data_IF_653413707715
#
_entry.id   IF_653413707715
#
_cell.length_a   1.000
_cell.length_b   1.000
_cell.length_c   1.000
_cell.angle_alpha   90.00
_cell.angle_beta   90.00
_cell.angle_gamma   90.00
#
_symmetry.space_group_name_H-M   'P 1'
#
loop_
_entity.id
_entity.type
_entity.pdbx_description
1 polymer ?
#
# COMPACT_ATOMS: atom_id res chain seq x y z
N UNK A 1 39.51 28.33 -8.63
CA UNK A 1 38.05 28.07 -8.24
C UNK A 1 37.71 26.94 -8.42
N UNK A 2 38.17 25.94 -7.49
CA UNK A 2 38.63 24.50 -7.22
C UNK A 2 37.23 23.94 -7.01
N UNK A 3 35.99 24.06 -6.18
CA UNK A 3 35.01 23.12 -5.66
C UNK A 3 34.07 24.11 -6.42
N UNK A 4 33.02 23.03 -7.53
CA UNK A 4 32.02 24.20 -8.11
C UNK A 4 30.93 23.43 -6.93
N UNK A 5 30.98 22.21 -6.08
CA UNK A 5 30.07 21.73 -5.40
C UNK A 5 30.46 23.07 -3.98
N UNK A 6 31.03 23.54 -4.15
CA UNK A 6 30.65 25.14 -3.47
C UNK A 6 29.71 26.32 -3.79
N UNK A 7 29.11 26.22 -4.53
CA UNK A 7 28.45 27.35 -5.82
C UNK A 7 27.42 26.99 -6.78
N UNK A 8 26.82 25.64 -6.83
CA UNK A 8 25.95 25.13 -7.80
C UNK A 8 25.06 24.18 -7.07
N UNK A 9 23.84 23.92 -7.30
CA UNK A 9 23.01 23.20 -7.44
C UNK A 9 21.50 23.29 -8.27
N UNK A 10 20.42 22.44 -8.48
CA UNK A 10 19.33 22.85 -9.10
C UNK A 10 18.62 21.74 -9.76
N UNK A 11 17.45 21.57 -10.61
CA UNK A 11 16.69 20.06 -10.96
C UNK A 11 17.00 20.65 -12.79
N UNK A 12 17.07 19.38 -13.70
CA UNK A 12 17.01 19.20 -15.06
C UNK A 12 15.96 20.20 -15.63
N UNK A 13 16.34 21.11 -15.90
CA UNK A 13 14.89 22.36 -16.60
C UNK A 13 15.55 21.96 -18.19
N UNK A 14 14.56 20.85 -18.63
CA UNK A 14 14.75 20.71 -20.47
C UNK A 14 14.28 22.11 -20.68
N UNK A 15 14.87 22.19 -22.48
CA UNK A 15 14.84 23.29 -22.89
C UNK A 15 12.74 23.72 -22.75
N UNK A 16 12.86 24.40 -23.79
CA UNK A 16 11.22 24.52 -24.19
C UNK A 16 11.46 23.67 -25.36
N UNK A 17 9.91 22.69 -24.96
CA UNK A 17 9.90 21.25 -26.20
C UNK A 17 10.61 20.21 -25.98
N UNK A 18 11.29 20.40 -25.15
CA UNK A 18 12.58 19.02 -24.39
C UNK A 18 11.69 18.35 -23.27
N UNK A 19 11.78 16.97 -23.68
CA UNK A 19 11.23 15.95 -22.50
C UNK A 19 12.50 16.21 -21.46
N UNK A 20 12.50 16.35 -20.01
CA UNK A 20 12.94 15.52 -19.30
C UNK A 20 13.57 14.07 -19.35
N UNK A 21 13.39 13.68 -20.16
CA UNK A 21 13.40 12.17 -20.22
C UNK A 21 14.79 11.95 -20.70
N UNK A 22 15.60 11.21 -19.78
CA UNK A 22 17.03 10.40 -19.89
C UNK A 22 16.86 8.84 -19.62
N UNK A 23 16.34 8.29 -20.38
CA UNK A 23 16.51 6.93 -19.95
C UNK A 23 17.99 6.03 -20.42
N UNK A 24 18.41 5.35 -19.16
CA UNK A 24 19.37 4.51 -19.27
C UNK A 24 20.50 5.45 -18.88
N UNK A 25 20.91 6.54 -17.83
CA UNK A 25 21.46 7.16 -17.82
C UNK A 25 22.48 6.63 -16.75
N UNK A 26 24.05 6.36 -16.48
CA UNK A 26 24.64 6.06 -15.54
C UNK A 26 24.58 6.62 -14.42
N UNK A 27 24.89 5.62 -12.81
CA UNK A 27 24.52 6.39 -11.98
C UNK A 27 25.32 8.04 -11.76
N UNK A 28 26.18 8.18 -12.34
CA UNK A 28 26.82 9.55 -12.45
C UNK A 28 26.28 10.80 -12.98
N UNK A 29 24.83 10.42 -13.30
CA UNK A 29 23.87 11.19 -14.22
C UNK A 29 22.94 10.93 -13.41
N UNK A 30 22.03 9.88 -13.11
CA UNK A 30 20.70 9.70 -12.42
C UNK A 30 20.98 8.62 -11.37
N UNK A 31 21.68 8.43 -10.16
CA UNK A 31 22.12 7.98 -9.08
C UNK A 31 21.21 6.63 -9.19
N UNK A 32 21.03 5.51 -8.98
CA UNK A 32 19.95 4.18 -8.55
C UNK A 32 19.01 4.82 -7.37
N UNK A 33 17.98 5.02 -7.46
CA UNK A 33 17.20 5.26 -6.00
C UNK A 33 16.38 3.88 -6.21
N UNK A 34 17.00 2.97 -5.36
CA UNK A 34 16.36 1.53 -4.80
C UNK A 34 15.51 2.23 -3.80
N UNK A 35 15.08 1.22 -3.03
CA UNK A 35 14.20 1.05 -1.61
C UNK A 35 14.68 1.11 -0.68
N UNK A 36 16.71 0.85 -0.61
CA UNK A 36 17.21 1.04 0.37
C UNK A 36 17.78 2.29 0.73
N UNK A 37 17.33 3.12 -0.65
CA UNK A 37 17.73 4.62 -0.29
C UNK A 37 16.80 5.49 1.00
N UNK A 38 16.03 5.00 1.37
CA UNK A 38 14.87 5.60 2.33
C UNK A 38 15.19 4.69 4.12
N UNK A 39 16.03 3.53 3.82
CA UNK A 39 16.20 3.24 5.20
C UNK A 39 16.30 4.08 6.50
N UNK A 40 17.00 5.27 6.25
CA UNK A 40 17.10 6.27 7.32
C UNK A 40 15.62 6.96 7.92
N UNK A 41 14.97 7.20 6.96
CA UNK A 41 13.72 7.91 7.14
C UNK A 41 12.61 7.10 7.24
N UNK A 42 12.56 6.06 7.05
CA UNK A 42 11.84 4.75 7.13
C UNK A 42 11.95 4.27 8.83
N UNK A 43 13.22 4.35 9.04
CA UNK A 43 13.46 4.19 10.65
C UNK A 43 13.03 4.99 11.53
N UNK A 44 13.46 6.35 10.93
CA UNK A 44 13.09 7.50 11.78
C UNK A 44 11.43 7.07 11.92
N UNK A 45 10.55 7.21 10.55
CA UNK A 45 9.28 7.44 10.75
C UNK A 45 8.20 6.07 11.93
N UNK A 46 9.10 4.89 11.87
CA UNK A 46 9.04 3.65 12.36
C UNK A 46 9.00 3.92 13.63
N UNK A 47 10.48 4.21 14.42
CA UNK A 47 10.99 5.13 15.33
C UNK A 47 10.01 6.20 15.90
N UNK A 48 8.99 6.69 15.15
CA UNK A 48 8.02 7.84 16.05
C UNK A 48 6.98 7.03 16.32
N UNK A 49 6.52 6.17 15.51
CA UNK A 49 5.15 4.98 15.82
C UNK A 49 5.46 4.62 17.73
N UNK A 50 5.62 5.35 18.86
CA UNK A 50 6.38 5.20 20.17
C UNK A 50 4.72 5.23 20.56
N UNK A 51 3.66 5.15 20.73
CA UNK A 51 2.45 4.98 21.27
C UNK A 51 2.28 3.72 21.91
N UNK A 52 0.87 4.06 22.88
CA UNK A 52 0.28 2.66 23.30
C UNK A 52 0.33 1.34 22.57
N UNK A 53 0.66 0.10 23.03
CA UNK A 53 0.89 -1.19 22.07
C UNK A 53 -0.66 -0.99 21.44
N UNK A 54 -0.26 -0.90 20.14
CA UNK A 54 -1.76 -1.45 19.45
C UNK A 54 -2.88 -2.10 19.97
N UNK A 55 -2.96 -3.15 20.96
CA UNK A 55 -4.23 -4.67 21.50
C UNK A 55 -4.47 -3.47 22.38
N UNK A 56 -3.74 -2.83 23.23
CA UNK A 56 -4.04 -1.31 24.19
C UNK A 56 -5.01 -0.38 23.77
N UNK A 57 -4.46 0.23 22.23
CA UNK A 57 -5.21 0.96 21.69
C UNK A 57 -6.27 0.68 21.02
N UNK A 58 -6.54 -0.48 20.52
CA UNK A 58 -7.62 -1.07 20.36
C UNK A 58 -9.06 -1.91 21.24
N UNK A 59 -8.57 -1.33 22.02
CA UNK A 59 -9.22 -2.41 23.66
C UNK A 59 -9.36 -4.03 23.14
N UNK A 60 -8.23 -4.61 22.95
CA UNK A 60 -7.76 -6.12 23.02
C UNK A 60 -7.09 -6.57 23.92
N UNK A 61 -7.38 -8.01 24.73
CA UNK A 61 -6.40 -8.59 25.09
C UNK A 61 -5.08 -9.44 23.82
N UNK A 62 -5.99 -9.84 22.91
CA UNK A 62 -5.14 -10.66 21.65
C UNK A 62 -5.70 -10.88 20.36
N UNK A 63 -5.39 -10.36 19.19
CA UNK A 63 -5.86 -10.38 18.17
C UNK A 63 -6.65 -11.88 17.32
N UNK A 64 -5.47 -12.65 17.43
CA UNK A 64 -5.95 -14.38 16.83
C UNK A 64 -4.84 -15.10 17.81
N UNK A 65 -4.69 -16.11 17.67
CA UNK A 65 -3.69 -17.05 17.73
C UNK A 65 -3.66 -18.12 16.73
N UNK A 66 -2.33 -18.64 16.13
CA UNK A 66 -1.86 -19.38 15.02
C UNK A 66 -2.75 -20.54 15.96
N UNK A 67 -3.37 -21.30 14.37
CA UNK A 67 -3.37 -22.73 13.90
C UNK A 67 -2.09 -23.65 13.92
N UNK A 68 -1.76 -24.47 14.83
CA UNK A 68 -1.00 -25.54 14.29
C UNK A 68 -1.85 -26.79 14.10
N UNK A 69 -1.33 -27.52 12.92
CA UNK A 69 -1.52 -29.15 13.03
C UNK A 69 -0.81 -29.94 13.57
N UNK A 70 -0.77 -31.22 13.65
CA UNK A 70 -0.36 -32.04 14.58
C UNK A 70 0.89 -32.25 14.22
N UNK A 71 1.24 -32.01 13.15
CA UNK A 71 3.07 -31.62 13.25
C UNK A 71 4.04 -30.45 12.88
N UNK A 72 3.46 -29.79 13.69
CA UNK A 72 4.08 -28.20 14.28
C UNK A 72 3.63 -27.65 12.80
N UNK A 73 3.01 -27.81 12.02
CA UNK A 73 3.16 -26.78 10.64
C UNK A 73 2.08 -25.80 11.11
N UNK A 74 2.08 -24.26 10.51
CA UNK A 74 1.23 -23.29 11.28
C UNK A 74 0.07 -23.16 9.58
N UNK A 75 -1.14 -23.60 9.90
CA UNK A 75 -2.11 -23.59 8.86
C UNK A 75 -3.22 -22.37 8.53
N UNK A 76 -2.96 -21.55 9.56
CA UNK A 76 -3.84 -20.10 9.99
C UNK A 76 -4.17 -19.70 11.16
N UNK A 77 -4.94 -18.90 11.32
CA UNK A 77 -5.18 -18.19 12.58
C UNK A 77 -6.55 -18.25 12.94
N UNK A 78 -6.92 -18.58 13.96
CA UNK A 78 -8.17 -18.24 14.62
C UNK A 78 -8.26 -17.02 15.38
N UNK A 79 -9.59 -16.21 15.10
CA UNK A 79 -9.76 -14.54 15.45
C UNK A 79 -9.99 -14.87 16.62
N UNK A 80 -10.05 -13.60 17.81
CA UNK A 80 -10.11 -13.40 18.95
C UNK A 80 -11.93 -13.65 19.01
N UNK A 81 -12.83 -14.34 19.19
CA UNK A 81 -14.29 -14.89 19.63
C UNK A 81 -14.91 -13.18 20.01
N UNK A 82 -14.17 -11.89 19.89
CA UNK A 82 -14.91 -10.63 20.14
C UNK A 82 -15.55 -10.21 18.63
N UNK A 83 -14.30 -11.09 17.73
CA UNK A 83 -15.08 -10.64 16.49
C UNK A 83 -16.32 -11.13 15.77
N UNK A 84 -16.62 -12.42 16.76
CA UNK A 84 -17.65 -13.44 16.27
C UNK A 84 -18.92 -12.26 16.48
N UNK A 85 -19.33 -11.00 16.73
CA UNK A 85 -20.31 -10.64 17.13
C UNK A 85 -21.07 -10.00 15.95
N UNK A 86 -21.77 -11.27 15.17
CA UNK A 86 -22.02 -10.74 13.89
C UNK A 86 -23.51 -10.47 14.15
N UNK A 87 -24.10 -9.99 14.92
CA UNK A 87 -25.31 -9.65 15.08
C UNK A 87 -25.57 -7.69 15.68
N UNK A 88 -24.76 -7.49 15.50
CA UNK A 88 -24.45 -5.73 15.51
C UNK A 88 -23.94 -4.79 14.75
N UNK A 89 -24.83 -4.11 13.67
CA UNK A 89 -23.78 -3.76 12.49
C UNK A 89 -22.99 -2.58 12.98
N UNK A 90 -23.47 -1.72 14.02
CA UNK A 90 -22.29 -1.11 14.83
C UNK A 90 -21.86 -1.46 15.81
N UNK A 91 -21.45 -2.36 16.05
CA UNK A 91 -20.26 -3.27 17.10
C UNK A 91 -18.75 -2.39 16.70
N UNK A 92 -18.19 -2.60 17.63
CA UNK A 92 -16.76 -2.12 17.65
C UNK A 92 -15.92 -3.16 17.10
N UNK A 93 -16.48 -4.37 17.05
CA UNK A 93 -15.69 -5.36 16.61
C UNK A 93 -16.58 -6.37 15.73
N UNK A 94 -16.27 -6.94 14.65
CA UNK A 94 -16.81 -7.88 13.58
C UNK A 94 -16.03 -8.57 12.72
N UNK A 95 -16.39 -9.18 11.97
CA UNK A 95 -15.88 -10.16 10.95
C UNK A 95 -16.33 -10.27 9.62
N UNK A 96 -15.26 -10.39 8.82
CA UNK A 96 -15.97 -10.16 7.69
C UNK A 96 -14.76 -10.75 6.64
N UNK A 97 -15.45 -11.90 5.67
CA UNK A 97 -15.02 -12.12 4.46
C UNK A 97 -14.89 -11.81 3.43
N UNK A 98 -14.03 -11.42 3.12
CA UNK A 98 -13.69 -10.55 2.06
C UNK A 98 -12.49 -10.62 0.95
N UNK A 99 -13.03 -10.15 -0.56
CA UNK A 99 -12.19 -10.50 -1.46
C UNK A 99 -10.92 -9.50 -1.51
N UNK A 100 -9.68 -9.83 -1.65
CA UNK A 100 -8.37 -9.30 -2.31
C UNK A 100 -8.42 -9.24 -3.97
N UNK A 101 -8.20 -8.16 -4.48
CA UNK A 101 -8.42 -6.82 -4.01
C UNK A 101 -9.61 -6.55 -3.92
N UNK A 102 -10.26 -5.30 -3.11
CA UNK A 102 -11.61 -5.16 -2.20
C UNK A 102 -12.32 -4.78 -3.76
N UNK A 103 -13.76 -5.40 -4.34
CA UNK A 103 -14.78 -4.50 -5.08
C UNK A 103 -13.97 -4.94 -6.40
N UNK A 104 -13.03 -6.15 -6.92
CA UNK A 104 -12.38 -6.52 -8.15
C UNK A 104 -13.71 -7.74 -8.39
N UNK A 105 -13.65 -7.68 -9.61
CA UNK A 105 -15.22 -8.87 -10.52
C UNK A 105 -14.61 -10.06 -10.21
N UNK A 106 -13.58 -9.91 -10.12
CA UNK A 106 -12.30 -11.88 -9.82
C UNK A 106 -11.65 -11.20 -9.04
N UNK A 107 -11.99 -12.02 -7.73
CA UNK A 107 -10.67 -12.07 -6.42
C UNK A 107 -9.36 -13.15 -6.64
N UNK A 108 -8.40 -12.30 -6.30
CA UNK A 108 -7.11 -13.39 -6.22
C UNK A 108 -7.19 -14.14 -5.02
N UNK A 109 -7.41 -13.52 -3.76
CA UNK A 109 -7.73 -14.52 -2.69
C UNK A 109 -8.72 -13.58 -1.78
N UNK A 110 -9.22 -14.18 -0.80
CA UNK A 110 -10.35 -13.88 -0.14
C UNK A 110 -9.33 -13.90 1.20
N UNK A 111 -9.77 -13.12 2.08
CA UNK A 111 -9.43 -13.06 3.94
C UNK A 111 -10.69 -12.94 4.43
N UNK A 112 -10.19 -13.90 5.87
CA UNK A 112 -11.49 -13.33 6.72
C UNK A 112 -10.39 -12.38 7.77
N UNK A 113 -11.41 -11.44 8.16
CA UNK A 113 -10.69 -10.01 8.47
C UNK A 113 -11.20 -10.18 9.77
N UNK A 114 -10.84 -9.44 10.92
CA UNK A 114 -10.98 -8.72 12.22
C UNK A 114 -11.50 -7.32 11.49
N UNK A 115 -12.62 -6.97 11.77
CA UNK A 115 -12.93 -5.43 11.81
C UNK A 115 -12.94 -4.72 13.25
N UNK A 116 -12.56 -3.67 12.76
CA UNK A 116 -11.85 -2.39 14.18
C UNK A 116 -12.69 -1.16 13.92
N UNK A 117 -14.05 -0.68 14.72
CA UNK A 117 -14.27 0.38 14.41
C UNK A 117 -14.06 1.50 15.51
N UNK A 118 -14.25 2.83 15.21
CA UNK A 118 -14.65 3.97 16.14
C UNK A 118 -13.08 3.94 16.78
N UNK A 119 -12.17 3.42 16.38
CA UNK A 119 -10.92 3.99 17.11
C UNK A 119 -10.34 4.83 16.98
N UNK A 120 -9.31 5.39 18.14
CA UNK A 120 -8.35 6.80 17.67
C UNK A 120 -6.95 5.26 17.87
N UNK A 121 -5.89 5.61 16.95
CA UNK A 121 -4.97 5.09 17.26
C UNK A 121 -3.92 6.00 17.00
N UNK A 122 -2.93 6.42 18.09
CA UNK A 122 -2.02 7.67 17.57
C UNK A 122 -0.50 6.96 18.18
N UNK A 123 0.25 7.45 16.86
CA UNK A 123 1.53 6.35 16.91
C UNK A 123 1.73 5.26 17.04
N UNK A 124 0.80 4.24 16.51
CA UNK A 124 0.62 2.87 16.29
C UNK A 124 1.82 1.97 15.17
N UNK A 125 2.13 1.10 16.50
CA UNK A 125 2.69 -0.52 15.40
C UNK A 125 1.57 -1.18 15.13
N UNK A 126 1.03 -1.57 13.88
CA UNK A 126 -0.03 -2.56 14.04
C UNK A 126 0.73 -3.68 13.58
N UNK A 127 0.66 -4.56 14.20
CA UNK A 127 1.30 -5.99 13.79
C UNK A 127 1.01 -7.06 12.67
N UNK A 128 2.28 -7.49 12.78
CA UNK A 128 2.30 -8.53 11.21
C UNK A 128 1.02 -9.29 11.32
N UNK A 129 0.41 -9.62 10.23
CA UNK A 129 -0.97 -11.02 10.17
C UNK A 129 -2.41 -9.98 10.82
N UNK A 130 -2.16 -9.21 10.87
CA UNK A 130 -3.35 -8.43 11.57
C UNK A 130 -4.52 -8.29 10.79
N UNK A 131 -4.41 -8.03 9.42
CA UNK A 131 -5.08 -8.15 8.11
C UNK A 131 -6.42 -8.01 8.19
N UNK A 132 -6.84 -6.48 9.15
CA UNK A 132 -8.05 -6.12 9.00
C UNK A 132 -8.79 -5.15 8.73
N UNK A 133 -9.76 -4.79 8.91
CA UNK A 133 -10.70 -3.92 8.21
C UNK A 133 -10.55 -3.15 9.51
N UNK A 134 -10.16 -1.55 8.95
CA UNK A 134 -10.15 -0.85 9.91
C UNK A 134 -11.34 0.08 9.11
N UNK A 135 -12.35 0.72 10.14
CA UNK A 135 -13.64 1.35 9.50
C UNK A 135 -14.10 2.41 10.37
N UNK A 136 -14.03 3.46 10.37
CA UNK A 136 -14.36 4.83 10.73
C UNK A 136 -13.00 4.93 12.30
N UNK A 137 -12.18 4.86 12.07
CA UNK A 137 -11.47 5.25 12.54
C UNK A 137 -9.99 6.50 12.81
N UNK A 138 -9.53 6.69 13.67
CA UNK A 138 -9.11 8.25 13.25
C UNK A 138 -7.12 7.40 13.21
N UNK A 139 -6.46 7.98 12.87
CA UNK A 139 -4.92 7.40 12.99
C UNK A 139 -3.90 8.72 12.77
N UNK A 140 -3.52 8.72 14.20
CA UNK A 140 -2.76 10.25 14.14
C UNK A 140 -0.78 9.65 14.44
N UNK A 141 -0.53 10.74 13.89
CA UNK A 141 0.89 10.76 13.78
C UNK A 141 1.18 9.86 12.79
N UNK A 142 2.10 8.40 13.53
CA UNK A 142 3.27 7.71 12.82
C UNK A 142 2.30 6.39 12.77
N UNK A 143 1.55 6.01 11.50
CA UNK A 143 0.95 4.31 11.61
C UNK A 143 1.93 3.29 11.09
N UNK A 144 2.56 2.40 11.77
CA UNK A 144 3.94 1.70 11.50
C UNK A 144 2.94 0.21 11.04
N UNK A 145 3.38 -0.37 9.99
CA UNK A 145 2.55 -1.76 9.63
C UNK A 145 3.71 -3.12 9.57
N UNK A 146 3.85 -3.62 10.55
CA UNK A 146 4.65 -4.49 10.13
C UNK A 146 4.30 -5.84 9.34
N UNK A 147 5.55 -6.36 8.64
CA UNK A 147 5.62 -7.20 8.30
C UNK A 147 6.74 -8.80 7.89
N UNK A 148 6.61 -9.74 8.06
CA UNK A 148 7.60 -10.07 7.68
C UNK A 148 8.47 -9.95 6.37
N UNK A 149 10.17 -9.89 6.61
CA UNK A 149 10.47 -9.08 5.61
C UNK A 149 11.10 -10.10 4.48
N UNK A 150 12.04 -11.36 4.82
CA UNK A 150 12.30 -12.22 4.39
C UNK A 150 11.44 -13.21 3.77
N UNK A 151 10.21 -12.66 2.52
CA UNK A 151 9.51 -13.33 1.62
C UNK A 151 9.78 -13.62 0.59
N UNK A 152 11.22 -14.29 0.11
CA UNK A 152 12.04 -14.67 -0.91
C UNK A 152 11.43 -15.85 -1.40
N UNK A 153 10.99 -16.50 -0.28
CA UNK A 153 10.12 -17.68 -1.19
C UNK A 153 9.40 -18.32 -2.42
N UNK A 154 9.44 -18.74 -3.73
CA UNK A 154 9.24 -18.50 -4.18
C UNK A 154 7.54 -19.26 -4.57
N UNK A 155 7.08 -19.86 -3.81
CA UNK A 155 5.72 -20.10 -3.41
C UNK A 155 5.21 -19.07 -2.46
N UNK A 156 5.76 -18.02 -2.00
CA UNK A 156 5.36 -17.52 -0.70
C UNK A 156 3.37 -16.50 -1.20
N UNK A 157 3.40 -16.39 -1.95
CA UNK A 157 1.93 -15.37 -2.99
C UNK A 157 0.80 -16.55 -2.43
N UNK A 158 1.51 -17.97 -2.62
CA UNK A 158 0.11 -18.90 -3.03
C UNK A 158 -0.09 -19.66 -1.89
N UNK A 159 0.71 -19.45 -0.87
CA UNK A 159 0.56 -20.23 0.58
C UNK A 159 -0.83 -19.49 1.27
N UNK A 160 -1.77 -20.21 1.41
CA UNK A 160 -2.62 -19.74 2.52
C UNK A 160 -3.89 -19.27 1.58
N UNK A 161 -3.92 -19.08 0.19
CA UNK A 161 -4.65 -18.81 -0.90
C UNK A 161 -6.19 -18.89 -0.53
N UNK A 162 -7.52 -18.28 -0.33
CA UNK A 162 -8.53 -18.73 -0.16
C UNK A 162 -9.42 -18.83 -1.00
N UNK A 163 -11.00 -19.48 -1.28
CA UNK A 163 -12.19 -19.33 -1.98
C UNK A 163 -13.07 -18.53 -0.97
N UNK A 164 -13.99 -18.10 -1.57
CA UNK A 164 -14.87 -17.27 -0.86
C UNK A 164 -15.40 -17.83 0.24
N UNK A 165 -15.56 -19.47 0.06
CA UNK A 165 -16.01 -20.25 1.26
C UNK A 165 -14.66 -20.80 2.21
N UNK A 166 -13.80 -19.69 2.04
CA UNK A 166 -12.50 -19.42 2.98
C UNK A 166 -11.79 -21.17 2.89
N UNK A 167 -12.51 -22.22 1.85
CA UNK A 167 -11.29 -23.26 1.61
C UNK A 167 -10.12 -22.77 0.75
N UNK A 168 -9.23 -23.70 0.91
CA UNK A 168 -7.71 -23.41 0.39
C UNK A 168 -8.17 -23.25 -0.78
N UNK A 169 -7.89 -22.90 -1.65
CA UNK A 169 -7.72 -22.40 -3.08
C UNK A 169 -6.09 -23.25 -3.96
N UNK A 170 -5.24 -23.48 -2.82
CA UNK A 170 -4.26 -24.48 -3.07
C UNK A 170 -3.79 -25.25 -1.89
N UNK A 171 -3.43 -26.17 -2.21
CA UNK A 171 -3.74 -27.05 -3.69
C UNK A 171 -4.60 -27.98 -3.86
N UNK A 172 -4.72 -27.97 -5.54
CA UNK A 172 -6.50 -28.43 -5.56
C UNK A 172 -6.77 -29.89 -5.26
N UNK A 173 -7.76 -30.03 -4.84
CA UNK A 173 -8.10 -31.28 -5.17
C UNK A 173 -7.45 -32.30 -6.16
N UNK A 174 -7.02 -33.54 -5.54
CA UNK A 174 -6.26 -34.21 -6.40
C UNK A 174 -6.28 -34.23 -8.16
N UNK A 175 -7.34 -33.62 -8.60
CA UNK A 175 -7.92 -34.02 -9.92
C UNK A 175 -7.79 -32.55 -10.94
N UNK A 176 -7.22 -31.33 -10.31
CA UNK A 176 -7.55 -30.44 -11.16
C UNK A 176 -6.79 -28.97 -11.48
N UNK A 177 -5.02 -29.33 -11.06
CA UNK A 177 -3.59 -28.65 -11.36
C UNK A 177 -2.97 -29.10 -11.76
N UNK A 178 -2.06 -28.79 -12.93
CA UNK A 178 -0.64 -28.57 -13.05
C UNK A 178 0.29 -27.78 -12.23
N UNK A 179 -0.33 -26.95 -11.19
CA UNK A 179 0.35 -25.79 -10.28
C UNK A 179 0.59 -26.21 -9.01
N UNK A 180 1.98 -26.91 -9.52
CA UNK A 180 2.54 -27.94 -8.43
C UNK A 180 2.84 -26.73 -7.16
N UNK A 181 2.43 -26.26 -5.69
CA UNK A 181 3.36 -25.71 -4.85
C UNK A 181 4.48 -26.78 -4.49
N UNK A 182 5.19 -26.34 -3.50
CA UNK A 182 6.79 -26.45 -3.09
C UNK A 182 6.52 -27.82 -2.67
N UNK A 183 7.62 -28.44 -1.84
CA UNK A 183 7.83 -30.13 -1.13
C UNK A 183 6.76 -30.56 -0.66
N UNK A 184 5.79 -29.68 -0.41
CA UNK A 184 5.00 -30.51 0.49
C UNK A 184 3.75 -30.78 -0.57
N UNK A 185 3.66 -30.84 -2.02
CA UNK A 185 2.76 -30.93 -2.52
C UNK A 185 3.07 -32.47 -3.33
N UNK A 186 4.20 -33.39 -2.65
CA UNK A 186 4.73 -34.42 -3.17
C UNK A 186 4.78 -35.51 -1.90
N UNK A 187 4.27 -36.28 -1.89
CA UNK A 187 4.23 -37.59 -1.77
C UNK A 187 4.10 -38.59 -1.95
N UNK A 188 3.70 -39.67 -1.28
CA UNK A 188 3.85 -41.53 -2.13
C UNK A 188 3.19 -41.54 -2.84
N UNK A 189 1.59 -40.61 -3.38
CA UNK A 189 0.52 -40.74 -4.28
C UNK A 189 1.23 -39.64 -4.99
N UNK A 190 1.85 -38.50 -4.83
CA UNK A 190 2.08 -37.67 -5.64
C UNK A 190 3.71 -37.62 -6.58
N UNK A 191 4.47 -38.22 -7.44
CA UNK A 191 5.87 -38.24 -7.14
C UNK A 191 6.31 -36.72 -8.38
N UNK A 192 7.47 -36.68 -7.44
CA UNK A 192 7.91 -35.45 -7.44
C UNK A 192 8.67 -35.32 -9.16
N UNK A 193 8.60 -34.22 -9.71
CA UNK A 193 9.31 -34.58 -11.50
C UNK A 193 11.30 -34.14 -10.75
N UNK A 194 11.70 -34.83 -10.88
CA UNK A 194 13.53 -34.95 -10.85
C UNK A 194 13.84 -33.88 -11.00
N UNK A 195 13.45 -32.66 -11.56
CA UNK A 195 14.29 -31.01 -11.41
C UNK A 195 13.47 -30.72 -10.43
N UNK A 196 12.04 -30.76 -9.70
CA UNK A 196 11.31 -29.69 -9.29
C UNK A 196 11.97 -29.89 -8.06
N UNK A 197 12.80 -28.69 -6.95
CA UNK A 197 13.17 -28.69 -5.59
C UNK A 197 12.47 -27.17 -4.86
N UNK A 198 11.85 -26.75 -4.99
CA UNK A 198 11.16 -25.70 -3.97
C UNK A 198 11.10 -26.07 -2.51
N UNK A 199 12.20 -25.62 -1.45
CA UNK A 199 12.07 -26.20 -0.53
C UNK A 199 10.84 -25.62 0.10
N UNK A 200 10.39 -26.70 1.48
CA UNK A 200 8.76 -26.26 2.44
C UNK A 200 9.42 -24.92 2.59
N UNK A 201 8.40 -23.89 2.91
CA UNK A 201 8.45 -22.65 3.44
C UNK A 201 8.46 -22.74 4.73
N UNK A 202 9.34 -22.42 5.06
CA UNK A 202 10.03 -22.10 6.93
C UNK A 202 10.33 -21.13 7.53
N UNK A 203 9.93 -20.60 8.40
CA UNK A 203 10.25 -19.05 9.47
C UNK A 203 10.77 -19.74 10.52
N UNK A 204 11.84 -18.68 10.67
CA UNK A 204 12.53 -19.56 12.09
C UNK A 204 12.44 -21.02 12.91
N UNK A 205 13.35 -21.88 11.82
CA UNK A 205 12.61 -23.23 11.78
C UNK A 205 10.90 -23.53 11.87
N UNK A 206 10.21 -22.72 11.70
CA UNK A 206 8.45 -23.29 11.71
C UNK A 206 7.99 -23.35 10.61
N UNK A 207 7.65 -24.27 9.97
CA UNK A 207 6.70 -24.73 8.89
C UNK A 207 5.41 -23.68 8.76
N UNK A 208 5.51 -23.08 7.80
CA UNK A 208 4.10 -22.55 7.68
C UNK A 208 3.45 -22.96 6.58
N UNK A 209 1.70 -23.14 5.92
CA UNK A 209 1.51 -23.52 4.67
C UNK A 209 0.19 -22.09 4.15
N UNK A 210 0.45 -21.18 5.34
CA UNK A 210 -0.28 -19.93 5.22
C UNK A 210 0.71 -18.61 5.71
N UNK A 211 0.78 -18.19 4.30
CA UNK A 211 1.61 -16.71 4.65
C UNK A 211 1.12 -15.40 5.28
N UNK A 212 -0.65 -15.59 5.55
CA UNK A 212 -1.24 -14.27 5.83
C UNK A 212 -1.06 -14.12 7.26
N UNK A 213 -0.22 -14.92 8.22
CA UNK A 213 -0.07 -14.59 9.34
C UNK A 213 1.15 -13.79 9.58
N UNK A 214 1.91 -13.92 8.43
CA UNK A 214 3.28 -13.21 8.33
C UNK A 214 3.47 -11.82 7.35
N UNK A 215 1.91 -11.45 7.00
CA UNK A 215 2.15 -10.50 6.28
C UNK A 215 0.73 -9.32 6.57
N UNK A 216 0.77 -8.65 5.71
CA UNK A 216 -0.56 -7.45 6.02
C UNK A 216 -1.18 -7.17 4.60
N UNK A 217 -2.04 -7.38 4.67
CA UNK A 217 -3.27 -6.94 3.48
C UNK A 217 -4.36 -6.19 4.41
N UNK A 218 -4.09 -4.79 4.77
CA UNK A 218 -5.10 -4.61 5.26
C UNK A 218 -6.02 -2.90 4.65
N UNK A 219 -7.46 -2.83 5.22
CA UNK A 219 -8.33 -2.17 4.39
C UNK A 219 -8.71 -1.01 5.26
N UNK A 220 -8.62 0.05 5.00
CA UNK A 220 -8.74 1.59 5.80
C UNK A 220 -10.11 1.73 5.26
N UNK A 221 -11.21 1.78 5.81
CA UNK A 221 -12.50 2.56 5.79
C UNK A 221 -12.98 3.61 5.96
N UNK A 222 -13.25 4.90 5.48
CA UNK A 222 -13.90 5.86 6.22
C UNK A 222 -13.21 6.59 7.35
N UNK A 223 -11.51 6.07 7.07
CA UNK A 223 -10.73 6.41 8.39
C UNK A 223 -10.27 7.77 7.90
N UNK A 224 -9.55 8.42 8.93
CA UNK A 224 -8.99 9.86 9.31
C UNK A 224 -7.32 9.28 9.55
N UNK A 225 -6.88 10.12 8.41
CA UNK A 225 -5.36 10.28 8.97
C UNK A 225 -4.82 11.39 9.00
N UNK A 226 -4.40 12.25 10.28
CA UNK A 226 -3.82 12.94 10.84
C UNK A 226 -2.14 12.68 10.65
N UNK A 227 -1.57 12.53 10.07
CA UNK A 227 0.16 12.04 9.72
C UNK A 227 0.60 11.02 8.48
N UNK A 228 1.60 10.43 9.40
CA UNK A 228 2.13 9.09 7.88
C UNK A 228 1.27 7.73 8.25
N UNK A 229 1.56 6.98 7.44
CA UNK A 229 1.51 5.60 7.06
C UNK A 229 2.92 4.90 6.15
N UNK A 230 3.30 4.29 7.42
CA UNK A 230 4.33 3.69 7.02
C UNK A 230 4.71 2.22 7.10
N UNK A 231 5.28 1.48 6.44
CA UNK A 231 5.31 -0.29 6.72
C UNK A 231 6.77 -0.62 6.67
N UNK A 232 7.02 -2.04 6.90
CA UNK A 232 8.01 -2.82 6.94
C UNK A 232 8.22 -2.90 5.22
N UNK A 233 9.43 -3.70 5.03
CA UNK A 233 10.24 -3.60 3.61
C UNK A 233 10.63 -4.95 3.74
N UNK A 234 9.44 -5.84 2.95
CA UNK A 234 9.18 -6.78 1.93
C UNK A 234 10.70 -7.18 1.42
N UNK A 235 11.42 -8.14 0.72
CA UNK A 235 12.45 -8.52 0.38
C UNK A 235 11.80 -8.40 -1.41
N UNK A 236 10.83 -9.14 -1.60
CA UNK A 236 9.70 -9.47 -3.05
C UNK A 236 8.36 -8.74 -2.78
N UNK A 237 8.02 -8.03 -4.10
CA UNK A 237 6.67 -7.54 -3.60
C UNK A 237 5.81 -8.37 -4.18
N UNK A 238 4.69 -8.84 -2.93
CA UNK A 238 3.70 -9.49 -2.84
C UNK A 238 2.41 -8.83 -2.64
N UNK A 239 1.86 -8.96 -4.36
CA UNK A 239 0.42 -7.72 -4.20
C UNK A 239 -0.58 -8.34 -3.07
N UNK A 240 -0.64 -9.56 -3.03
CA UNK A 240 -1.71 -9.50 -2.28
C UNK A 240 -1.92 -9.87 -1.01
N UNK A 241 -0.56 -10.31 -0.69
CA UNK A 241 -0.36 -10.26 0.83
C UNK A 241 0.23 -8.98 1.75
N UNK A 242 0.67 -8.25 0.65
CA UNK A 242 1.70 -6.89 1.65
C UNK A 242 0.47 -5.97 0.76
N UNK A 243 -0.62 -5.45 1.47
CA UNK A 243 -1.53 -4.39 0.85
C UNK A 243 -2.15 -3.52 1.70
N UNK A 244 -2.11 -2.27 1.22
CA UNK A 244 -3.20 -1.44 2.11
C UNK A 244 -3.70 -0.54 1.01
N UNK A 245 -5.36 -0.65 1.09
CA UNK A 245 -6.12 -0.11 0.55
C UNK A 245 -6.97 0.78 1.33
N UNK A 246 -6.84 2.18 0.78
CA UNK A 246 -7.87 3.23 1.46
C UNK A 246 -9.27 3.70 0.70
N UNK A 247 -10.28 2.94 1.48
CA UNK A 247 -11.97 3.01 0.71
C UNK A 247 -12.37 3.76 1.17
N UNK A 248 -13.92 4.00 0.76
CA UNK A 248 -14.71 5.56 1.11
C UNK A 248 -14.21 6.96 1.41
N UNK A 249 -15.06 7.04 2.41
CA UNK A 249 -14.36 8.23 2.66
C UNK A 249 -13.40 8.81 3.50
N UNK A 250 -12.19 8.10 3.35
CA UNK A 250 -10.88 7.64 4.09
C UNK A 250 -10.24 9.02 3.54
N UNK A 251 -9.55 9.98 4.80
CA UNK A 251 -8.84 11.16 4.48
C UNK A 251 -7.42 11.54 4.66
N UNK A 252 -6.68 11.81 4.37
CA UNK A 252 -5.44 12.70 4.93
C UNK A 252 -5.10 13.82 5.46
N UNK A 253 -4.51 14.17 6.34
CA UNK A 253 -4.74 15.81 6.65
C UNK A 253 -3.53 15.72 7.55
N UNK A 254 -2.76 17.16 7.40
CA UNK A 254 -1.82 17.25 8.49
C UNK A 254 -1.73 17.72 10.19
N UNK A 255 -3.13 18.76 9.89
CA UNK A 255 -3.66 18.70 11.56
C UNK A 255 -5.21 18.06 10.92
N UNK A 256 -6.06 17.48 12.85
CA UNK A 256 -7.60 17.33 12.98
C UNK A 256 -8.39 18.32 12.14
N UNK A 257 -8.70 18.27 11.21
CA UNK A 257 -9.84 19.13 10.43
C UNK A 257 -10.93 19.76 11.32
N UNK A 258 -11.39 18.70 12.62
CA UNK A 258 -12.31 19.13 13.56
C UNK A 258 -11.86 19.73 14.66
N UNK A 259 -10.37 19.40 15.06
CA UNK A 259 -10.01 19.34 16.52
C UNK A 259 -8.72 19.81 16.28
N UNK A 260 -8.45 20.94 15.82
CA UNK A 260 -6.94 21.34 15.02
C UNK A 260 -6.00 21.63 16.54
N UNK A 261 -6.75 22.17 17.83
CA UNK A 261 -5.77 22.11 18.86
C UNK A 261 -5.77 21.30 19.97
N UNK A 262 -6.19 20.14 19.69
CA UNK A 262 -6.48 18.61 20.73
C UNK A 262 -5.22 17.71 20.59
N UNK A 263 -4.21 17.78 21.30
CA UNK A 263 -3.26 17.17 21.47
C UNK A 263 -3.30 15.50 20.93
N UNK A 264 -3.83 14.91 21.21
CA UNK A 264 -4.48 14.28 21.23
C UNK A 264 -4.75 13.36 20.00
N UNK A 265 -5.26 14.39 19.22
CA UNK A 265 -5.60 13.78 17.79
C UNK A 265 -4.93 14.33 16.67
N UNK A 266 -3.57 14.97 17.41
CA UNK A 266 -2.87 15.84 16.42
C UNK A 266 -1.44 14.92 16.61
N UNK A 267 -0.42 14.71 15.75
CA UNK A 267 1.12 14.82 15.78
C UNK A 267 1.69 15.36 17.03
N UNK A 268 2.91 14.89 17.84
CA UNK A 268 3.39 15.09 18.25
C UNK A 268 4.15 16.11 17.72
N UNK A 269 4.42 17.73 18.32
CA UNK A 269 5.49 18.63 17.68
C UNK A 269 7.01 18.51 16.96
N UNK A 270 7.32 17.17 17.85
CA UNK A 270 8.63 16.71 17.39
C UNK A 270 8.89 15.49 16.18
N UNK A 271 7.45 15.23 15.97
CA UNK A 271 7.26 14.40 14.37
C UNK A 271 6.88 14.97 13.30
N UNK A 272 6.18 16.34 13.57
CA UNK A 272 5.62 16.68 12.43
C UNK A 272 6.77 16.84 11.00
N UNK A 273 7.86 17.56 11.10
CA UNK A 273 8.89 17.49 10.23
C UNK A 273 9.13 16.41 9.59
N UNK A 274 9.16 15.38 10.13
CA UNK A 274 9.36 14.25 9.84
C UNK A 274 8.69 13.54 8.88
N UNK A 275 6.64 13.57 9.45
CA UNK A 275 5.64 13.42 9.14
C UNK A 275 5.61 14.15 7.72
N UNK A 276 5.97 15.30 7.54
CA UNK A 276 5.68 15.98 6.20
C UNK A 276 6.73 15.52 5.41
N UNK A 277 7.53 15.03 5.00
CA UNK A 277 8.10 14.09 4.39
C UNK A 277 7.87 13.19 3.49
N UNK A 278 6.64 12.46 3.98
CA UNK A 278 6.04 11.55 3.46
C UNK A 278 4.96 11.01 4.27
N UNK A 279 3.58 11.12 3.19
CA UNK A 279 2.51 10.61 3.50
C UNK A 279 1.78 8.98 3.85
N UNK A 280 2.98 8.59 2.83
CA UNK A 280 3.34 6.85 2.35
C UNK A 280 4.77 6.59 2.43
N UNK A 281 5.01 5.86 2.83
CA UNK A 281 6.06 5.04 2.53
C UNK A 281 6.21 3.87 3.13
N UNK A 282 5.89 3.33 2.05
CA UNK A 282 5.17 1.44 1.66
C UNK A 282 6.17 0.61 0.42
N UNK A 283 7.60 0.76 0.84
CA UNK A 283 8.02 0.27 -0.25
C UNK A 283 7.80 -1.73 -0.49
N UNK A 284 7.70 -1.81 -1.59
CA UNK A 284 7.17 -3.09 -1.77
C UNK A 284 5.94 -3.59 -1.52
N UNK A 285 5.11 -2.65 -0.93
CA UNK A 285 3.61 -2.66 -1.27
C UNK A 285 2.73 -2.33 -2.47
N UNK A 286 1.29 -3.52 -2.67
CA UNK A 286 0.49 -2.75 -3.66
C UNK A 286 -0.51 -1.68 -2.47
N UNK A 287 -0.47 -0.73 -3.08
CA UNK A 287 -1.41 0.53 -2.56
C UNK A 287 -2.75 0.93 -3.10
N UNK A 288 -3.52 1.14 -2.53
CA UNK A 288 -4.71 1.28 -3.24
C UNK A 288 -5.42 2.52 -3.02
N UNK A 289 -5.52 3.55 -3.79
CA UNK A 289 -6.36 4.75 -3.04
C UNK A 289 -7.83 4.57 -3.91
N UNK A 290 -8.60 4.72 -2.87
CA UNK A 290 -10.02 4.22 -3.55
C UNK A 290 -10.22 2.91 -4.42
N UNK A 291 -11.52 2.94 -4.63
CA UNK A 291 -12.00 1.44 -5.42
C UNK A 291 -13.04 1.71 -6.98
N UNK A 292 -13.05 0.89 -7.73
CA UNK A 292 -13.56 0.76 -9.09
C UNK A 292 -14.90 1.88 -9.09
N UNK A 293 -15.75 2.16 -8.12
CA UNK A 293 -16.54 2.77 -8.57
C UNK A 293 -16.27 3.60 -6.83
N UNK A 294 -15.25 4.02 -6.52
CA UNK A 294 -15.05 5.14 -5.60
C UNK A 294 -16.37 5.74 -4.91
N UNK A 295 -16.19 6.06 -3.39
CA UNK A 295 -17.25 6.99 -2.96
C UNK A 295 -17.01 8.73 -3.45
N UNK A 296 -17.97 8.99 -3.79
CA UNK A 296 -18.12 10.41 -3.96
C UNK A 296 -17.38 11.01 -2.76
N UNK A 297 -17.39 10.89 -1.75
CA UNK A 297 -17.13 11.57 -0.49
C UNK A 297 -15.84 11.17 0.08
N UNK A 298 -14.90 10.40 -1.20
CA UNK A 298 -13.65 10.42 -0.92
C UNK A 298 -13.23 11.38 -1.49
N UNK A 299 -11.78 11.61 -0.47
CA UNK A 299 -10.87 13.03 -1.00
C UNK A 299 -9.34 13.05 -0.22
N UNK A 300 -8.61 11.51 -0.78
CA UNK A 300 -7.34 11.66 -0.45
C UNK A 300 -6.73 12.74 -0.63
N UNK A 301 -6.19 13.86 0.50
CA UNK A 301 -4.76 14.50 0.43
C UNK A 301 -3.67 14.04 1.08
N UNK A 302 -2.62 13.76 -0.06
CA UNK A 302 -1.27 13.38 0.44
C UNK A 302 -0.18 14.21 0.12
N UNK A 303 0.46 14.65 0.47
CA UNK A 303 1.84 15.39 0.75
C UNK A 303 3.57 14.53 0.90
N UNK A 304 4.24 15.22 0.60
CA UNK A 304 5.74 14.33 0.90
C UNK A 304 6.39 13.97 -0.56
N UNK A 305 7.08 12.89 -1.02
CA UNK A 305 7.67 12.13 -1.06
C UNK A 305 6.54 10.55 -0.88
N UNK A 306 5.69 10.13 -1.98
CA UNK A 306 4.94 9.28 -1.84
C UNK A 306 5.52 7.66 -2.02
N UNK A 307 5.56 7.01 -1.26
CA UNK A 307 7.07 5.69 -1.92
C UNK A 307 5.81 4.68 -1.70
N UNK A 308 5.59 3.62 -2.77
CA UNK A 308 4.97 2.14 -2.68
C UNK A 308 5.62 1.03 -3.69
N UNK A 309 5.54 0.26 -3.52
CA UNK A 309 5.55 -0.78 -4.43
C UNK A 309 4.77 -0.68 -5.70
N UNK A 310 3.32 -0.94 -5.69
CA UNK A 310 2.44 -0.37 -6.92
C UNK A 310 1.55 0.37 -6.31
N UNK A 311 1.13 1.36 -6.82
CA UNK A 311 0.22 2.37 -6.35
C UNK A 311 -1.33 2.72 -7.26
N UNK A 312 -2.12 1.96 -7.33
CA UNK A 312 -3.32 2.09 -7.88
C UNK A 312 -4.34 3.61 -7.30
N UNK A 313 -4.39 4.62 -7.72
CA UNK A 313 -5.16 5.58 -7.69
C UNK A 313 -6.80 5.71 -8.47
N UNK A 314 -7.28 5.55 -7.58
CA UNK A 314 -9.00 5.84 -7.95
C UNK A 314 -10.12 6.81 -7.75
N UNK A 315 -10.97 7.39 -7.77
CA UNK A 315 -11.46 8.47 -7.07
C UNK A 315 -10.70 9.64 -7.07
N UNK A 316 -11.41 10.93 -6.37
CA UNK A 316 -10.50 11.87 -5.87
C UNK A 316 -9.54 12.02 -4.87
N UNK A 317 -8.10 12.20 -5.08
CA UNK A 317 -6.95 12.56 -4.82
C UNK A 317 -6.17 13.38 -5.09
N UNK A 318 -5.34 14.29 -4.08
CA UNK A 318 -4.16 15.38 -4.26
C UNK A 318 -3.26 14.76 -4.04
N UNK A 319 -2.13 15.07 -4.78
CA UNK A 319 -0.12 14.52 -4.08
C UNK A 319 -0.16 15.66 -4.19
N UNK A 320 0.44 16.37 -3.53
CA UNK A 320 1.39 17.42 -3.61
C UNK A 320 3.02 16.99 -2.97
N UNK A 321 3.60 17.01 -4.26
CA UNK A 321 4.93 16.55 -3.70
C UNK A 321 5.23 15.49 -5.52
N UNK A 322 6.02 14.37 -4.76
CA UNK A 322 6.75 13.31 -5.63
C UNK A 322 5.88 11.74 -5.44
N UNK A 323 6.11 10.97 -6.39
CA UNK A 323 6.14 9.54 -6.52
C UNK A 323 7.21 8.98 -7.08
N UNK A 324 7.58 8.09 -5.73
CA UNK A 324 8.21 6.76 -6.03
C UNK A 324 7.65 5.45 -5.74
N UNK A 325 8.06 4.45 -7.02
CA UNK A 325 7.43 3.08 -6.97
C UNK A 325 8.56 2.27 -7.57
N UNK A 326 8.57 1.21 -6.01
CA UNK A 326 9.81 0.72 -5.85
C UNK A 326 9.79 -0.77 -6.89
N UNK A 327 8.52 -1.29 -7.15
CA UNK A 327 8.64 -2.08 -7.94
C UNK A 327 9.43 -2.33 -9.20
N UNK A 328 10.03 -2.56 -9.56
CA UNK A 328 11.10 -3.08 -10.70
C UNK A 328 10.74 -4.63 -11.24
N UNK A 329 9.76 -4.35 -12.19
CA UNK A 329 9.32 -6.11 -12.84
C UNK A 329 10.45 -6.30 -13.81
N UNK A 330 11.18 -7.74 -13.51
CA UNK A 330 11.93 -8.24 -14.48
C UNK A 330 11.23 -9.25 -15.28
N UNK A 331 11.74 -9.97 -16.44
CA UNK A 331 11.16 -10.81 -16.98
C UNK A 331 10.74 -12.11 -16.51
N UNK A 332 11.81 -12.27 -15.71
CA UNK A 332 12.65 -13.33 -15.09
C UNK A 332 11.65 -13.53 -13.60
N UNK A 333 11.27 -12.87 -12.97
CA UNK A 333 10.67 -12.28 -11.22
C UNK A 333 9.64 -13.42 -11.34
N UNK A 334 9.75 -14.11 -9.70
CA UNK A 334 8.21 -15.30 -9.68
C UNK A 334 7.02 -14.57 -9.48
N UNK A 335 6.97 -13.50 -9.99
CA UNK A 335 5.25 -12.34 -10.09
C UNK A 335 4.88 -12.59 -11.34
N UNK A 336 5.99 -12.59 -12.18
CA UNK A 336 5.52 -12.92 -13.74
C UNK A 336 5.57 -14.41 -14.18
N UNK A 337 6.10 -15.18 -13.73
CA UNK A 337 6.26 -16.88 -13.40
C UNK A 337 5.85 -17.64 -12.76
N UNK A 338 4.95 -18.10 -12.99
CA UNK A 338 4.69 -19.28 -12.47
C UNK A 338 5.68 -20.66 -12.56
N UNK A 339 6.10 -20.94 -11.75
CA UNK A 339 7.34 -22.44 -12.20
C UNK A 339 7.94 -22.24 -13.23
N UNK A 340 9.01 -20.74 -13.63
CA UNK A 340 9.40 -20.96 -14.96
C UNK A 340 8.84 -20.53 -16.24
N UNK A 341 7.63 -20.80 -16.14
CA UNK A 341 5.89 -20.36 -17.25
C UNK A 341 5.94 -19.05 -17.13
N UNK A 342 5.90 -17.88 -17.97
CA UNK A 342 5.36 -16.78 -17.57
C UNK A 342 3.79 -16.89 -17.85
N UNK A 343 3.19 -16.48 -16.70
CA UNK A 343 2.15 -16.31 -16.48
C UNK A 343 1.40 -14.96 -16.63
N UNK A 344 0.49 -14.58 -16.88
CA UNK A 344 0.15 -13.10 -17.51
C UNK A 344 0.84 -12.59 -18.55
N UNK A 345 0.12 -10.96 -19.39
CA UNK A 345 0.99 -10.48 -20.27
C UNK A 345 0.70 -9.00 -20.23
N UNK A 346 2.38 -8.89 -20.15
CA UNK A 346 3.34 -8.94 -19.02
C UNK A 346 3.09 -8.15 -17.72
N UNK A 347 2.89 -9.39 -17.02
CA UNK A 347 1.60 -9.60 -15.77
C UNK A 347 1.28 -8.40 -15.29
N UNK A 348 -0.36 -8.27 -15.56
CA UNK A 348 -1.20 -7.21 -15.16
C UNK A 348 -0.52 -6.43 -14.03
N UNK A 349 0.23 -6.18 -13.75
CA UNK A 349 0.95 -5.31 -13.05
C UNK A 349 1.00 -3.24 -13.62
N UNK A 350 -0.28 -3.42 -13.76
CA UNK A 350 -0.52 -1.31 -13.95
C UNK A 350 -0.34 -0.71 -13.07
N UNK A 351 0.04 0.49 -13.01
CA UNK A 351 -0.09 1.69 -12.11
C UNK A 351 -1.16 2.43 -12.84
N UNK A 352 -1.79 2.84 -12.19
CA UNK A 352 -3.65 2.70 -12.29
C UNK A 352 -3.57 4.51 -11.70
N UNK A 353 -3.41 5.43 -12.59
CA UNK A 353 -4.03 7.14 -12.08
C UNK A 353 -5.16 7.29 -12.52
N UNK A 354 -6.57 7.51 -12.04
CA UNK A 354 -7.53 8.06 -12.74
C UNK A 354 -8.40 6.03 -13.17
N UNK A 355 -9.53 6.26 -13.41
CA UNK A 355 -10.43 5.31 -13.72
C UNK A 355 -10.03 5.12 -15.40
N UNK A 356 -9.93 3.30 -15.65
CA UNK A 356 -10.31 2.70 -16.46
C UNK A 356 -11.16 1.78 -16.71
N UNK A 357 -11.69 1.63 -17.84
CA UNK A 357 -12.81 0.47 -18.16
C UNK A 357 -11.81 -1.00 -18.31
N UNK A 358 -12.48 -1.93 -18.49
CA UNK A 358 -11.99 -3.36 -18.63
C UNK A 358 -11.21 -3.48 -20.33
N UNK A 359 -12.20 -2.64 -21.25
CA UNK A 359 -11.73 -2.59 -22.78
C UNK A 359 -10.78 -1.66 -22.75
N UNK A 360 -10.41 -0.87 -21.57
CA UNK A 360 -9.09 0.06 -21.97
C UNK A 360 -7.79 -0.54 -21.36
N UNK A 361 -7.96 -1.47 -20.83
CA UNK A 361 -6.67 -2.63 -20.28
C UNK A 361 -6.55 -2.44 -18.41
N UNK A 362 -7.83 -1.63 -17.81
CA UNK A 362 -7.73 -2.17 -16.61
C UNK A 362 -9.25 -3.30 -16.42
N UNK A 363 -8.75 -4.62 -16.12
CA UNK A 363 -9.53 -5.91 -16.01
C UNK A 363 -9.94 -5.63 -15.13
N UNK A 364 -9.57 -4.69 -13.96
CA UNK A 364 -10.65 -5.04 -12.56
C UNK A 364 -11.49 -3.85 -12.82
N UNK A 365 -11.20 -2.75 -13.42
CA UNK A 365 -12.47 -2.25 -13.36
C UNK A 365 -13.90 -2.18 -13.94
N UNK A 366 -14.81 -1.44 -13.94
CA UNK A 366 -16.42 -1.67 -13.99
C UNK A 366 -16.51 -1.29 -15.33
N UNK A 367 -17.86 -2.15 -16.35
CA UNK A 367 -18.28 -1.61 -17.60
C UNK A 367 -19.42 -0.47 -16.94
N UNK A 368 -19.21 0.75 -17.56
CA UNK A 368 -20.28 1.74 -17.42
C UNK A 368 -21.18 1.61 -18.21
N UNK A 369 -22.74 1.83 -17.99
CA UNK A 369 -23.99 0.95 -18.96
C UNK A 369 -25.13 1.93 -18.42
N UNK A 370 -25.94 2.81 -19.14
CA UNK A 370 -27.13 3.53 -18.98
C UNK A 370 -28.26 2.13 -18.34
N UNK A 371 -29.11 2.73 -17.90
CA UNK A 371 -30.52 1.80 -17.06
C UNK A 371 -31.03 2.64 -16.51
N UNK A 372 -32.57 3.14 -17.39
CA UNK A 372 -33.29 3.87 -16.63
C UNK A 372 -33.13 5.24 -16.54
N UNK A 373 -32.11 5.66 -17.37
CA UNK A 373 -32.03 6.89 -17.45
C UNK A 373 -30.77 7.25 -16.83
N UNK A 374 -30.00 6.18 -16.13
CA UNK A 374 -28.75 6.74 -14.93
C UNK A 374 -28.09 6.06 -15.36
N UNK A 375 -26.57 6.30 -15.38
CA UNK A 375 -25.19 5.90 -15.62
C UNK A 375 -25.12 4.93 -14.37
N UNK A 376 -24.78 3.42 -14.54
CA UNK A 376 -24.63 2.17 -13.44
C UNK A 376 -23.40 1.38 -13.26
N UNK A 377 -22.80 1.29 -12.36
CA UNK A 377 -21.60 -0.12 -13.12
C UNK A 377 -21.99 -1.42 -12.68
N UNK A 378 -23.14 -1.86 -12.13
CA UNK A 378 -24.35 -3.22 -12.22
C UNK A 378 -25.58 -2.89 -10.80
N UNK A 379 -25.26 -4.29 -10.76
CA UNK A 379 -27.33 -4.50 -9.97
C UNK A 379 -26.25 -5.33 -8.47
N UNK A 380 -26.44 -4.82 -6.91
CA UNK A 380 -25.86 -5.16 -5.65
C UNK A 380 -26.99 -6.45 -5.48
N UNK A 381 -27.28 -7.70 -5.74
CA UNK A 381 -27.79 -8.56 -5.07
C UNK A 381 -28.28 -8.88 -4.23
N UNK A 382 -27.20 -8.65 -3.24
CA UNK A 382 -27.01 -9.23 -1.60
C UNK A 382 -27.03 -7.76 -0.88
N UNK A 383 -27.06 -6.79 -1.22
CA UNK A 383 -27.36 -5.42 0.02
C UNK A 383 -25.71 -4.89 0.36
N UNK A 384 -24.66 -5.64 -0.24
CA UNK A 384 -23.06 -5.16 0.44
C UNK A 384 -22.62 -3.74 -0.43
N UNK A 385 -23.72 -3.50 -1.60
CA UNK A 385 -23.53 -1.84 -2.03
C UNK A 385 -22.34 -2.57 -3.06
N UNK A 386 -21.77 -3.15 -3.80
CA UNK A 386 -20.95 -3.49 -4.56
C UNK A 386 -21.67 -4.27 -5.68
N UNK A 387 -21.47 -3.86 -6.96
CA UNK A 387 -21.92 -5.02 -7.96
C UNK A 387 -21.35 -6.30 -8.49
N UNK A 388 -22.84 -6.98 -8.16
CA UNK A 388 -22.59 -8.58 -8.15
C UNK A 388 -22.78 -9.32 -10.16
N UNK A 389 -23.74 -8.54 -10.71
CA UNK A 389 -23.99 -8.54 -11.96
C UNK A 389 -23.98 -7.21 -12.80
N UNK A 390 -23.85 -7.55 -14.00
CA UNK A 390 -24.39 -6.32 -15.04
C UNK A 390 -25.56 -6.70 -15.92
N UNK A 391 -26.65 -7.82 -15.37
CA UNK A 391 -27.31 -8.33 -16.30
C UNK A 391 -28.71 -7.79 -15.36
N UNK A 392 -29.81 -6.77 -15.85
CA UNK A 392 -30.76 -6.64 -15.22
C UNK A 392 -31.83 -7.30 -14.82
N UNK A 393 -31.77 -8.32 -16.28
CA UNK A 393 -32.80 -9.55 -15.21
C UNK A 393 -32.50 -10.62 -13.96
N UNK A 394 -31.51 -10.46 -13.24
CA UNK A 394 -30.76 -11.08 -12.26
C UNK A 394 -32.00 -10.48 -10.73
N UNK A 395 -32.41 -9.39 -11.11
CA UNK A 395 -32.95 -8.27 -9.98
C UNK A 395 -31.68 -7.60 -9.49
N UNK A 396 -32.08 -7.18 -8.19
CA UNK A 396 -30.84 -5.94 -7.63
C UNK A 396 -30.60 -4.77 -7.27
N UNK A 397 -30.54 -3.47 -6.30
CA UNK A 397 -30.71 -2.80 -6.72
C UNK A 397 -29.35 -2.22 -7.71
N UNK A 398 -29.96 -1.18 -8.20
CA UNK A 398 -29.00 -0.69 -9.24
C UNK A 398 -27.85 0.09 -8.80
N UNK A 399 -27.00 0.04 -8.81
CA UNK A 399 -25.48 0.64 -8.45
C UNK A 399 -24.95 1.84 -9.21
N UNK A 400 -25.01 2.90 -8.80
CA UNK A 400 -24.94 4.48 -9.44
C UNK A 400 -23.42 4.49 -9.83
N UNK A 401 -22.82 5.04 -10.97
CA UNK A 401 -21.70 5.01 -11.24
C UNK A 401 -21.49 6.46 -10.40
N UNK A 402 -20.57 6.73 -9.50
CA UNK A 402 -20.41 7.97 -8.96
C UNK A 402 -19.06 8.72 -9.49
N UNK A 403 -18.78 8.41 -10.55
CA UNK A 403 -18.01 9.45 -11.62
C UNK A 403 -16.92 8.84 -11.73
N UNK A 404 -15.64 8.97 -12.26
CA UNK A 404 -14.48 9.08 -12.93
C UNK A 404 -13.68 9.55 -11.31
N UNK A 405 -13.54 9.97 -10.75
CA UNK A 405 -13.32 10.97 -9.91
C UNK A 405 -11.99 12.20 -10.54
N UNK A 406 -11.30 12.80 -9.42
CA UNK A 406 -9.99 13.62 -9.80
C UNK A 406 -8.85 13.29 -9.27
N UNK A 407 -7.76 12.93 -10.06
CA UNK A 407 -6.29 13.10 -9.64
C UNK A 407 -5.69 13.92 -9.72
N UNK A 408 -4.93 14.58 -8.95
CA UNK A 408 -3.96 15.75 -9.32
C UNK A 408 -3.12 15.70 -8.44
N UNK A 409 -1.86 15.50 -9.62
CA UNK A 409 -0.45 15.46 -9.23
C UNK A 409 0.12 17.02 -9.45
N UNK A 410 0.39 17.41 -8.03
CA UNK A 410 1.25 18.65 -8.00
C UNK A 410 2.65 18.51 -7.65
N UNK A 411 3.55 18.47 -8.67
CA UNK A 411 4.95 18.66 -8.44
C UNK A 411 5.40 20.12 -7.06
N UNK A 412 5.82 19.73 -6.28
CA UNK A 412 6.73 20.80 -4.90
C UNK A 412 8.21 20.76 -5.32
N UNK A 413 8.67 21.18 -5.82
CA UNK A 413 9.84 21.95 -5.62
C UNK A 413 10.89 21.92 -4.47
N UNK A 414 9.75 22.62 -3.73
CA UNK A 414 10.35 23.01 -2.23
C UNK A 414 10.30 22.12 -1.49
N UNK A 415 9.66 20.49 -1.70
CA UNK A 415 9.32 20.00 -0.95
C UNK A 415 10.71 19.09 0.44
N UNK A 416 10.45 19.10 1.40
CA UNK A 416 11.49 18.47 1.93
C UNK A 416 11.30 16.70 1.84
N UNK A 417 12.55 16.29 1.26
CA UNK A 417 12.74 14.88 0.47
C UNK A 417 13.33 14.07 2.11
N UNK A 418 12.66 12.53 2.09
CA UNK A 418 13.51 11.61 3.32
C UNK A 418 14.78 11.85 3.15
N UNK A 419 15.51 11.94 3.80
CA UNK A 419 16.74 11.50 4.30
C UNK A 419 17.29 10.27 3.16
N UNK A 420 18.49 10.20 2.13
CA UNK A 420 18.89 9.44 1.41
C UNK A 420 18.46 9.53 -0.54
N UNK A 421 17.33 10.78 -0.41
CA UNK A 421 16.66 10.94 -2.26
C UNK A 421 18.38 12.03 -2.17
N UNK A 422 18.88 11.58 -3.35
CA UNK A 422 19.79 12.97 -3.98
C UNK A 422 18.62 14.13 -4.79
N UNK A 423 18.24 14.84 -4.08
CA UNK A 423 17.03 15.59 -4.82
C UNK A 423 18.23 17.17 -5.20
N UNK A 424 17.75 17.17 -6.43
CA UNK A 424 18.02 18.91 -6.83
C UNK A 424 17.69 19.57 -5.79
N UNK A 425 18.97 20.59 -5.66
CA UNK A 425 18.93 21.53 -4.22
C UNK A 425 18.80 22.71 -4.87
N UNK A 426 17.56 23.27 -4.18
CA UNK A 426 17.23 25.10 -4.89
C UNK A 426 18.15 26.22 -4.41
N UNK A 427 18.13 27.09 -5.41
CA UNK A 427 19.45 28.55 -4.53
C UNK A 427 18.88 29.56 -4.98
N UNK A 428 17.61 30.12 -4.15
CA UNK A 428 17.14 31.59 -4.00
C UNK A 428 17.91 32.74 -3.94
N UNK A 429 18.37 33.76 -4.98
CA UNK A 429 19.68 34.46 -4.59
C UNK A 429 19.16 35.40 -3.82
N UNK A 430 18.96 35.43 -2.33
CA UNK A 430 18.40 36.88 -1.78
C UNK A 430 19.29 38.40 -2.25
N UNK A 431 18.64 38.90 -2.98
CA UNK A 431 19.39 40.00 -3.66
C UNK A 431 20.16 41.25 -2.77
N UNK A 432 19.60 41.07 -1.76
CA UNK A 432 20.02 42.77 -0.60
C UNK A 432 21.04 41.67 1.06
N UNK A 433 21.25 40.48 0.63
CA UNK A 433 22.15 39.75 1.44
C UNK A 433 23.76 40.05 1.11
N UNK A 434 23.59 40.15 -0.64
CA UNK A 434 24.89 40.72 -0.68
C UNK A 434 25.49 42.16 -0.42
N UNK A 435 26.58 42.33 -0.07
CA UNK A 435 27.27 43.88 0.05
C UNK A 435 28.81 43.48 -0.47
N UNK A 436 28.96 44.37 -1.79
CA UNK A 436 30.59 44.17 -1.86
C UNK A 436 31.19 45.59 -0.29
N UNK A 437 31.36 45.04 0.31
CA UNK A 437 33.35 45.72 1.11
C UNK A 437 34.03 46.30 0.26
N UNK A 438 33.81 47.69 -0.43
CA UNK A 438 35.25 48.00 -0.88
C UNK A 438 35.87 48.41 0.19
N UNK A 439 37.13 47.75 0.08
CA UNK A 439 38.39 48.20 0.76
C UNK A 439 38.81 49.71 0.23
N UNK A 440 38.55 50.82 0.83
CA UNK A 440 39.43 51.65 0.72
C UNK A 440 40.62 51.75 1.12
N UNK A 441 41.81 51.34 0.41
CA UNK A 441 43.12 51.51 0.91
C UNK A 441 43.33 52.32 1.16
N UNK A 442 43.58 53.22 2.79
CA UNK A 442 44.06 53.91 2.99
C UNK A 442 45.04 55.12 2.32
N UNK A 443 44.64 55.95 1.76
CA UNK A 443 45.91 57.07 1.61
C UNK A 443 47.35 57.20 2.01
N UNK A 444 48.08 56.66 2.12
CA UNK A 444 49.27 57.55 2.91
C UNK A 444 49.57 59.31 2.82
N UNK A 445 49.25 59.65 4.34
CA UNK A 445 49.11 60.31 5.14
C UNK A 445 50.69 61.29 4.50
N UNK A 446 50.90 62.66 3.94
CA UNK A 446 51.65 63.04 3.61
C UNK A 446 53.14 62.69 4.96
#
# INVERSE_FOLDING_TARGET
>A
LDDYQLMVEGAIRPGEDEAPIAFDQGDDVLPDVGFDTFDVAQTALAGAADGAPFLTQAGLDYLWTLDTAPDGSVIGVTLNPLFDAAADPDADFARVVERAPFGAPAASDWYERPVIRNKVFKDVHIPVGTNALFENCTFVGVTYVETHTDNTHDAWRYYGVQNEDLSLKYPPLPDASDAQLDNDYYDATIIKPASFDVPRLEVAGTRYVDTKPLSNNIRFHDCLFVGSVVADKPDVYSPVRNKLAFTGATKFYTQHPDDPEDSDLNPDEADEDLIAQSSLMLPQYSVDIGTNNASPDQDVNLQGLIIAGVLDIRGNTTLNGALLLTFDPRTTDPALQHFGQAVGNPANFNITLGYFSPDQGDVEGYSIFEYNGQQIVGFDLDGDGLPDTTNPGDGGTPIPFNGYGKVVLNYDPDIEMPDGLIAPIDIEPISYTYREGRLSASSPTP
#
